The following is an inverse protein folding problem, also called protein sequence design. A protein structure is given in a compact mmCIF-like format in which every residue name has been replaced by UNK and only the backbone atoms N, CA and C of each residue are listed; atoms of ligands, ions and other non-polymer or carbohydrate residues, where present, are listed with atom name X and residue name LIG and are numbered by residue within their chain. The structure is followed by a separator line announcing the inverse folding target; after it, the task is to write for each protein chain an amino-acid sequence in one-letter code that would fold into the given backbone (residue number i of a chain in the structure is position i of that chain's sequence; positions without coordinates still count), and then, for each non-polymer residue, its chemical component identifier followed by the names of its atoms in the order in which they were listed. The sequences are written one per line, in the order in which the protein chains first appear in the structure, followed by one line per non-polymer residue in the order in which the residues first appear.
data_IF_892259879204
#
_entry.id   IF_892259879204
#
_cell.length_a   1.000
_cell.length_b   1.000
_cell.length_c   1.000
_cell.angle_alpha   90.00
_cell.angle_beta   90.00
_cell.angle_gamma   90.00
#
_symmetry.space_group_name_H-M   'P 1'
#
loop_
_entity.id
_entity.type
_entity.pdbx_description
1 polymer ?
#
# COMPACT_ATOMS: atom_id res chain seq x y z
N UNK A 1 44.22 4.27 -2.52
CA UNK A 1 43.22 3.40 -2.78
C UNK A 1 43.69 2.73 -4.14
N UNK A 2 43.91 3.89 -5.26
CA UNK A 2 44.93 3.13 -6.49
C UNK A 2 46.12 2.18 -6.21
N UNK A 3 46.65 2.18 -4.89
CA UNK A 3 48.26 1.72 -4.83
C UNK A 3 47.78 0.18 -4.42
N UNK A 4 46.93 0.23 -3.72
CA UNK A 4 46.23 -1.40 -3.35
C UNK A 4 45.34 -1.94 -4.75
N UNK A 5 44.71 -1.13 -5.33
CA UNK A 5 44.34 -1.82 -7.04
C UNK A 5 45.33 -2.93 -7.69
N UNK A 6 45.98 -2.04 -7.31
CA UNK A 6 47.53 -2.13 -8.48
C UNK A 6 48.57 -3.06 -7.62
N UNK A 7 47.81 -3.83 -6.45
CA UNK A 7 49.11 -4.99 -5.75
C UNK A 7 47.69 -6.29 -5.65
N UNK A 8 46.65 -6.02 -5.61
CA UNK A 8 45.59 -7.46 -5.72
C UNK A 8 45.71 -7.89 -6.76
N UNK A 9 45.74 -6.98 -8.57
CA UNK A 9 45.96 -7.13 -9.81
C UNK A 9 47.69 -8.03 -10.06
N UNK A 10 48.27 -8.21 -9.26
CA UNK A 10 49.66 -9.31 -9.10
C UNK A 10 49.12 -10.72 -8.99
N UNK A 11 48.03 -10.92 -8.14
CA UNK A 11 47.75 -11.92 -7.61
C UNK A 11 48.08 -12.32 -6.19
N UNK A 12 47.58 -12.38 -5.23
CA UNK A 12 48.17 -13.10 -3.95
C UNK A 12 47.53 -14.53 -3.84
N UNK A 13 48.92 -15.60 -3.66
CA UNK A 13 49.05 -16.60 -3.86
C UNK A 13 47.69 -16.83 -2.76
N UNK A 14 47.27 -18.36 -2.85
CA UNK A 14 46.06 -18.97 -2.19
C UNK A 14 46.46 -19.30 -0.51
N UNK A 15 47.74 -19.15 0.04
CA UNK A 15 48.30 -19.39 1.22
C UNK A 15 48.18 -17.80 2.21
N UNK A 16 49.35 -17.13 0.87
CA UNK A 16 48.94 -15.32 1.65
C UNK A 16 47.78 -14.79 1.74
N UNK A 17 46.38 -15.46 0.78
CA UNK A 17 45.21 -14.53 0.87
C UNK A 17 44.27 -15.76 2.43
N UNK A 18 44.98 -17.09 2.67
CA UNK A 18 44.51 -17.60 3.73
C UNK A 18 44.74 -17.24 4.82
N UNK A 19 46.27 -16.47 4.94
CA UNK A 19 46.06 -16.40 6.27
C UNK A 19 45.85 -14.72 6.57
N UNK A 20 45.86 -14.18 5.26
CA UNK A 20 45.67 -12.67 5.43
C UNK A 20 43.78 -12.47 5.72
N UNK A 21 43.18 -13.70 5.35
CA UNK A 21 41.34 -13.77 5.78
C UNK A 21 41.54 -13.98 7.47
N UNK A 22 42.93 -15.12 8.25
CA UNK A 22 42.38 -15.15 9.48
C UNK A 22 42.71 -13.84 10.33
N UNK A 23 44.07 -13.08 9.62
CA UNK A 23 44.22 -12.05 10.42
C UNK A 23 43.04 -10.96 10.20
N UNK A 24 42.75 -10.66 9.30
CA UNK A 24 41.36 -9.64 9.07
C UNK A 24 40.31 -9.92 9.75
N UNK A 25 39.26 -11.37 9.88
CA UNK A 25 39.07 -11.82 11.11
C UNK A 25 39.31 -11.84 12.11
N UNK A 26 40.56 -11.69 12.57
CA UNK A 26 40.60 -12.35 14.19
C UNK A 26 40.60 -10.57 14.44
N UNK A 27 40.93 -9.86 13.70
CA UNK A 27 40.73 -8.29 14.17
C UNK A 27 39.74 -8.14 14.65
N UNK A 28 38.29 -8.73 13.82
CA UNK A 28 37.09 -8.29 13.61
C UNK A 28 36.42 -8.86 14.67
N UNK A 29 36.80 -10.30 15.13
CA UNK A 29 36.98 -10.90 16.24
C UNK A 29 37.33 -9.81 17.51
N UNK A 30 38.14 -9.67 17.68
CA UNK A 30 38.80 -9.07 18.70
C UNK A 30 37.90 -7.25 18.63
N UNK A 31 37.17 -7.32 17.87
CA UNK A 31 36.25 -6.13 18.05
C UNK A 31 37.43 -4.34 18.17
N UNK A 32 38.67 -4.58 17.68
CA UNK A 32 39.79 -3.41 16.98
C UNK A 32 39.10 -2.36 16.60
N UNK A 33 39.82 -0.83 16.73
CA UNK A 33 40.02 0.10 15.92
C UNK A 33 40.06 0.03 14.82
N UNK A 34 41.08 -1.36 14.21
CA UNK A 34 41.22 -1.46 12.98
C UNK A 34 40.21 -2.23 12.11
N UNK A 35 38.99 -2.59 12.75
CA UNK A 35 38.09 -3.23 11.80
C UNK A 35 37.35 -3.32 10.57
N UNK A 36 37.20 -1.79 10.75
CA UNK A 36 36.61 -0.99 9.59
C UNK A 36 37.69 -1.34 8.17
N UNK A 37 39.17 -1.16 8.48
CA UNK A 37 39.86 -1.64 7.79
C UNK A 37 40.50 -2.84 6.95
N UNK A 38 40.18 -3.74 7.93
CA UNK A 38 40.11 -5.38 7.79
C UNK A 38 39.04 -5.87 7.04
N UNK A 39 37.79 -5.06 7.30
CA UNK A 39 36.70 -4.93 5.71
C UNK A 39 37.17 -4.60 4.88
N UNK A 40 37.63 -3.12 5.05
CA UNK A 40 38.27 -2.42 3.38
C UNK A 40 39.07 -3.46 2.38
N UNK A 41 39.87 -4.27 3.29
CA UNK A 41 40.72 -4.86 2.70
C UNK A 41 40.46 -6.05 2.07
N UNK A 42 39.37 -7.10 3.30
CA UNK A 42 38.33 -7.59 2.36
C UNK A 42 37.88 -7.70 1.36
N UNK A 43 36.91 -6.21 1.59
CA UNK A 43 36.59 -6.15 -0.01
C UNK A 43 37.09 -5.80 -1.33
N UNK A 44 38.17 -6.09 -0.91
CA UNK A 44 39.40 -5.78 -2.58
C UNK A 44 39.66 -7.21 -2.35
N UNK A 45 39.99 -7.98 -1.80
CA UNK A 45 40.50 -9.18 -1.99
C UNK A 45 39.27 -10.25 -2.83
N UNK A 46 37.94 -9.88 -2.05
CA UNK A 46 37.08 -10.44 -3.55
C UNK A 46 36.64 -10.04 -4.59
N UNK A 47 37.63 -9.29 -5.27
CA UNK A 47 37.02 -8.50 -6.63
C UNK A 47 37.88 -9.34 -7.62
N UNK A 48 37.39 -10.61 -7.56
CA UNK A 48 37.29 -11.64 -9.02
C UNK A 48 36.28 -12.55 -8.94
N UNK A 49 36.11 -13.04 -7.51
CA UNK A 49 35.20 -14.10 -7.12
C UNK A 49 34.62 -14.11 -5.86
N UNK A 50 33.52 -13.29 -6.11
CA UNK A 50 32.66 -12.57 -4.93
C UNK A 50 31.81 -13.27 -3.88
N UNK A 51 31.49 -14.50 -4.66
CA UNK A 51 30.64 -15.51 -4.28
C UNK A 51 31.38 -16.57 -3.53
N UNK A 52 32.25 -17.11 -4.65
CA UNK A 52 33.49 -18.09 -3.64
C UNK A 52 34.25 -17.59 -2.58
N UNK A 53 34.97 -16.41 -3.07
CA UNK A 53 35.47 -16.08 -1.84
C UNK A 53 34.67 -15.92 -0.73
N UNK A 54 33.51 -15.18 -0.63
CA UNK A 54 32.35 -15.36 0.56
C UNK A 54 32.36 -16.18 0.97
N UNK A 55 32.04 -17.57 0.48
CA UNK A 55 31.87 -18.69 0.93
C UNK A 55 33.00 -19.03 1.75
N UNK A 56 33.79 -19.47 1.60
CA UNK A 56 35.47 -19.23 2.24
C UNK A 56 34.94 -18.60 3.21
N UNK A 57 34.99 -17.20 3.26
CA UNK A 57 34.88 -16.05 4.66
C UNK A 57 33.68 -17.03 5.86
N UNK A 58 32.42 -17.24 4.81
CA UNK A 58 31.72 -17.80 5.78
C UNK A 58 31.56 -19.07 6.43
N UNK A 59 32.18 -19.91 5.45
CA UNK A 59 32.14 -21.48 6.20
C UNK A 59 33.28 -21.70 7.13
N UNK A 60 34.47 -21.11 6.49
CA UNK A 60 35.85 -21.63 7.32
C UNK A 60 36.07 -20.23 8.63
N UNK A 61 35.74 -19.42 8.73
CA UNK A 61 35.40 -18.29 9.57
C UNK A 61 34.50 -17.80 9.98
N UNK A 62 33.35 -17.92 9.61
CA UNK A 62 32.01 -17.48 10.57
C UNK A 62 32.05 -16.09 10.47
N UNK A 63 32.10 -15.99 9.01
CA UNK A 63 32.23 -14.59 8.83
C UNK A 63 30.60 -13.90 8.63
N UNK A 64 29.88 -14.42 8.43
CA UNK A 64 28.42 -13.64 9.07
C UNK A 64 27.76 -13.64 10.01
N UNK A 65 28.16 -14.12 10.99
CA UNK A 65 28.23 -14.18 12.37
C UNK A 65 29.28 -12.97 13.37
N UNK A 66 30.04 -13.21 12.55
CA UNK A 66 31.37 -12.17 13.23
C UNK A 66 30.92 -10.55 12.73
N UNK A 67 30.19 -10.33 11.30
CA UNK A 67 29.89 -9.17 10.58
C UNK A 67 28.52 -8.32 11.41
N UNK A 68 27.73 -9.71 11.74
CA UNK A 68 26.65 -8.88 12.91
C UNK A 68 27.26 -8.34 14.22
N UNK A 69 28.10 -9.12 14.52
CA UNK A 69 28.63 -8.55 16.16
C UNK A 69 29.60 -7.60 15.98
N UNK A 70 30.14 -7.68 14.72
CA UNK A 70 30.81 -6.11 14.85
C UNK A 70 29.85 -5.27 14.49
N UNK A 71 28.64 -5.32 13.55
CA UNK A 71 27.71 -3.86 13.06
C UNK A 71 27.01 -4.16 14.84
N UNK A 72 26.89 -4.68 15.82
CA UNK A 72 26.02 -4.95 17.42
C UNK A 72 27.38 -3.65 17.80
N UNK A 73 28.72 -4.16 17.65
CA UNK A 73 29.28 -3.51 18.46
C UNK A 73 30.14 -2.04 18.42
N UNK A 74 29.71 -1.56 16.88
CA UNK A 74 29.77 -0.82 16.81
C UNK A 74 28.72 0.25 16.78
N UNK A 75 27.63 -0.02 17.03
CA UNK A 75 26.30 0.62 17.48
C UNK A 75 26.23 0.90 18.85
N UNK A 76 27.19 -0.30 19.40
CA UNK A 76 27.39 -0.09 21.31
C UNK A 76 28.46 1.15 21.17
N UNK A 77 29.36 1.22 20.19
CA UNK A 77 30.73 2.05 20.94
C UNK A 77 30.03 2.96 20.24
N UNK A 78 29.68 3.19 18.94
CA UNK A 78 29.20 4.33 18.71
C UNK A 78 27.99 5.51 20.04
N UNK A 79 27.23 4.71 20.29
CA UNK A 79 25.98 4.87 21.10
C UNK A 79 27.21 5.56 22.53
N UNK A 80 28.10 4.86 23.06
CA UNK A 80 28.45 5.23 24.35
C UNK A 80 29.91 5.99 23.79
N UNK A 81 29.97 6.83 23.17
CA UNK A 81 30.45 8.24 22.17
C UNK A 81 30.23 8.92 21.78
N UNK A 82 28.86 8.98 21.62
CA UNK A 82 27.74 10.18 20.94
C UNK A 82 27.89 10.13 19.52
N UNK A 83 28.83 8.87 18.74
CA UNK A 83 28.56 9.34 17.45
C UNK A 83 27.54 9.33 16.77
N UNK A 84 27.09 10.19 15.09
CA UNK A 84 25.82 10.48 15.19
C UNK A 84 25.12 8.89 14.09
N UNK A 85 26.60 8.36 13.77
CA UNK A 85 26.14 7.14 12.63
C UNK A 85 27.52 6.01 12.68
N UNK A 86 26.93 4.54 12.38
CA UNK A 86 28.29 3.33 12.15
C UNK A 86 27.22 2.45 11.09
N UNK A 87 26.61 3.06 10.19
CA UNK A 87 26.40 2.20 9.21
C UNK A 87 26.17 3.25 8.11
N UNK A 88 25.84 4.66 7.82
CA UNK A 88 25.86 5.89 7.07
C UNK A 88 27.13 6.30 6.88
N UNK A 89 27.55 7.01 5.50
CA UNK A 89 28.56 7.99 5.64
C UNK A 89 29.58 6.87 4.25
N UNK A 90 30.43 7.32 3.83
CA UNK A 90 32.10 6.56 3.32
C UNK A 90 32.15 5.85 4.07
N UNK A 91 32.69 6.73 5.29
CA UNK A 91 33.93 5.13 5.91
C UNK A 91 32.93 4.04 6.20
N UNK A 92 31.77 4.46 6.63
CA UNK A 92 31.22 2.90 6.64
C UNK A 92 30.39 2.08 5.94
N UNK A 93 30.74 2.32 4.38
CA UNK A 93 30.70 1.56 3.35
C UNK A 93 31.24 -0.05 3.51
N UNK A 94 32.32 0.01 4.09
CA UNK A 94 32.75 -1.98 3.74
C UNK A 94 31.39 -2.13 5.04
N UNK A 95 31.14 -2.20 6.02
CA UNK A 95 29.91 -2.79 6.70
C UNK A 95 28.64 -2.91 5.79
N UNK A 96 28.22 -1.60 5.05
CA UNK A 96 27.30 -1.78 4.19
C UNK A 96 27.01 -3.22 3.16
N UNK A 97 28.35 -3.11 2.35
CA UNK A 97 28.67 -3.79 1.20
C UNK A 97 28.49 -4.82 1.37
N UNK A 98 29.32 -5.33 2.84
CA UNK A 98 29.63 -6.65 3.33
C UNK A 98 27.72 -7.27 3.58
N UNK A 99 27.04 -6.72 4.40
CA UNK A 99 25.87 -7.20 4.43
C UNK A 99 25.08 -7.19 3.05
N UNK A 100 24.89 -6.12 2.34
CA UNK A 100 24.52 -6.77 1.12
C UNK A 100 24.73 -7.59 0.27
N UNK A 101 26.15 -8.34 0.36
CA UNK A 101 26.96 -9.64 -0.39
C UNK A 101 26.30 -10.43 0.64
N UNK A 102 26.02 -10.68 1.71
CA UNK A 102 26.20 -12.01 2.23
C UNK A 102 24.30 -11.97 1.99
N UNK A 103 23.58 -10.86 2.12
CA UNK A 103 22.24 -11.03 1.88
C UNK A 103 21.86 -11.68 0.42
N UNK A 104 22.90 -11.12 -0.46
CA UNK A 104 22.95 -11.60 -2.19
C UNK A 104 23.01 -13.03 -1.97
N UNK A 105 24.55 -13.33 -1.51
CA UNK A 105 24.94 -14.92 -2.14
C UNK A 105 24.66 -16.12 -0.85
N UNK A 106 24.98 -15.10 -0.19
CA UNK A 106 24.53 -16.69 0.94
C UNK A 106 23.33 -16.16 2.24
N UNK A 107 22.14 -16.10 1.35
CA UNK A 107 21.07 -16.04 2.85
C UNK A 107 20.45 -16.57 3.90
N UNK A 108 20.83 -17.91 3.33
CA UNK A 108 21.32 -19.26 4.61
C UNK A 108 21.89 -18.97 5.36
N UNK A 109 23.40 -18.02 5.73
CA UNK A 109 24.24 -17.52 6.58
C UNK A 109 23.51 -17.00 7.55
N UNK A 110 22.66 -15.99 7.21
CA UNK A 110 21.87 -15.01 8.20
C UNK A 110 20.17 -15.68 8.34
N UNK A 111 20.21 -16.79 8.52
CA UNK A 111 18.91 -17.15 8.72
C UNK A 111 18.54 -17.48 10.47
N UNK A 112 17.22 -17.63 11.29
CA UNK A 112 16.97 -17.77 12.60
C UNK A 112 17.23 -16.22 13.76
N UNK A 113 17.97 -16.89 14.25
CA UNK A 113 17.81 -15.31 15.41
C UNK A 113 19.05 -14.50 14.77
N UNK A 114 20.09 -14.83 14.21
CA UNK A 114 21.02 -13.86 13.59
C UNK A 114 20.72 -13.23 12.58
N UNK A 115 19.79 -13.76 11.71
CA UNK A 115 18.84 -12.78 10.67
C UNK A 115 18.05 -11.60 11.14
N UNK A 116 17.48 -12.22 12.47
CA UNK A 116 16.28 -11.13 13.30
C UNK A 116 17.26 -10.45 13.81
N UNK A 117 17.99 -10.62 14.85
CA UNK A 117 19.23 -9.50 15.26
C UNK A 117 19.70 -8.76 14.06
N UNK A 118 20.08 -9.25 13.24
CA UNK A 118 20.64 -8.50 11.85
C UNK A 118 19.84 -6.76 11.47
N UNK A 119 17.98 -7.32 11.30
CA UNK A 119 17.14 -7.01 10.94
C UNK A 119 17.35 -5.79 12.17
N UNK A 120 16.94 -6.20 13.43
CA UNK A 120 16.94 -4.72 14.27
C UNK A 120 18.03 -3.99 14.66
N UNK A 121 19.35 -4.26 13.48
CA UNK A 121 20.47 -3.60 14.16
C UNK A 121 20.47 -2.88 12.92
N UNK A 122 20.27 -3.11 11.68
CA UNK A 122 19.87 -2.13 10.07
C UNK A 122 18.55 -1.61 10.81
N UNK A 123 17.59 -1.73 10.85
CA UNK A 123 15.76 -1.34 10.71
C UNK A 123 15.03 -1.28 11.76
N UNK A 124 15.00 -1.88 12.92
CA UNK A 124 14.74 -1.95 14.33
C UNK A 124 14.99 -0.75 15.05
N UNK A 125 14.86 -1.69 16.93
CA UNK A 125 15.10 -0.60 17.67
C UNK A 125 16.53 -0.39 18.20
N UNK A 126 17.07 -1.56 17.52
CA UNK A 126 18.79 -1.79 18.03
C UNK A 126 19.27 -0.63 17.21
N UNK A 127 19.01 -0.71 16.36
CA UNK A 127 19.57 0.67 14.76
C UNK A 127 20.30 1.79 15.70
N UNK A 128 21.66 2.73 15.43
CA UNK A 128 22.09 3.35 15.88
C UNK A 128 20.84 4.89 16.34
N UNK A 129 20.32 5.12 15.05
CA UNK A 129 19.58 6.14 14.78
C UNK A 129 18.73 6.25 13.30
N UNK A 130 18.35 7.49 12.89
CA UNK A 130 17.44 7.41 11.60
C UNK A 130 18.23 7.63 10.83
N UNK A 131 19.83 8.50 10.46
CA UNK A 131 20.24 8.09 9.58
C UNK A 131 20.81 6.88 8.79
N UNK A 132 21.68 5.89 9.89
CA UNK A 132 21.32 4.71 10.02
C UNK A 132 20.34 3.82 9.48
N UNK A 133 19.27 4.00 9.86
CA UNK A 133 17.96 3.40 9.69
C UNK A 133 17.54 3.48 8.17
N UNK A 134 18.16 4.78 7.61
CA UNK A 134 17.40 5.10 6.05
C UNK A 134 18.89 4.48 5.37
N UNK A 135 19.91 4.11 5.49
CA UNK A 135 21.04 3.35 5.01
C UNK A 135 20.97 1.91 4.83
N UNK A 136 19.99 1.76 5.79
CA UNK A 136 19.53 0.12 6.20
C UNK A 136 18.46 -0.40 5.24
N UNK A 137 17.73 0.91 5.12
CA UNK A 137 16.52 0.36 3.95
C UNK A 137 17.34 0.23 2.87
N UNK A 138 18.33 1.91 2.66
CA UNK A 138 18.95 1.35 0.93
C UNK A 138 19.38 -0.52 0.91
N UNK A 139 19.72 -0.66 1.89
CA UNK A 139 20.54 -2.50 1.41
C UNK A 139 19.18 -3.42 1.13
N UNK A 140 18.21 -3.14 1.40
CA UNK A 140 17.00 -3.78 0.95
C UNK A 140 16.51 -3.42 -0.55
N UNK A 141 16.37 -2.22 -0.63
CA UNK A 141 16.25 -2.07 -2.05
C UNK A 141 16.78 -1.80 -2.92
N UNK A 142 18.23 -2.53 -2.21
CA UNK A 142 19.55 -2.90 -3.59
C UNK A 142 18.97 -3.99 -4.47
N UNK A 143 18.09 -4.77 -3.77
CA UNK A 143 17.56 -5.62 -4.87
C UNK A 143 16.36 -5.94 -5.26
N UNK A 144 16.30 -6.17 -6.81
CA UNK A 144 14.71 -6.17 -7.53
C UNK A 144 13.99 -7.51 -6.92
N UNK A 145 12.64 -7.49 -6.98
CA UNK A 145 11.41 -7.54 -7.06
C UNK A 145 11.47 -9.42 -6.95
N UNK A 146 12.38 -9.78 -8.61
CA UNK A 146 12.44 -11.62 -8.42
C UNK A 146 13.77 -11.83 -7.71
N UNK A 147 14.33 -10.90 -7.63
CA UNK A 147 15.83 -11.71 -6.18
C UNK A 147 15.36 -11.54 -4.72
N UNK A 148 14.51 -10.05 -4.62
CA UNK A 148 13.84 -10.41 -3.34
C UNK A 148 12.79 -10.99 -3.08
N UNK A 149 12.12 -12.08 -4.02
CA UNK A 149 10.86 -13.08 -4.25
C UNK A 149 11.61 -14.41 -3.63
N UNK A 150 13.01 -14.72 -4.60
CA UNK A 150 13.73 -15.68 -4.18
C UNK A 150 14.25 -16.01 -2.90
N UNK A 151 14.67 -14.88 -2.51
CA UNK A 151 15.63 -14.83 -1.32
C UNK A 151 14.92 -15.05 0.22
N UNK A 152 15.29 -16.07 1.10
CA UNK A 152 14.99 -16.47 2.17
C UNK A 152 14.38 -15.47 3.27
N UNK A 153 15.88 -15.09 3.10
CA UNK A 153 15.74 -14.09 4.05
C UNK A 153 15.31 -12.54 4.25
N UNK A 154 14.98 -12.02 2.56
CA UNK A 154 14.00 -11.04 2.25
C UNK A 154 12.93 -11.40 2.23
N UNK A 155 12.29 -12.90 2.35
CA UNK A 155 11.14 -13.22 2.65
C UNK A 155 10.52 -12.73 3.49
N UNK A 156 11.50 -13.74 5.02
CA UNK A 156 11.11 -13.23 6.17
C UNK A 156 11.03 -11.74 6.60
N UNK A 157 11.90 -11.09 5.77
CA UNK A 157 12.10 -9.49 6.32
C UNK A 157 10.83 -9.09 5.89
N UNK A 158 10.14 -9.36 4.93
CA UNK A 158 8.76 -8.23 4.44
C UNK A 158 7.57 -8.99 4.78
N UNK A 159 7.57 -10.55 5.06
CA UNK A 159 6.17 -11.16 5.49
C UNK A 159 6.05 -11.12 6.72
N UNK A 160 7.20 -11.10 8.08
CA UNK A 160 7.18 -10.63 9.47
C UNK A 160 8.17 -10.01 9.66
N UNK A 161 8.54 -9.87 9.93
CA UNK A 161 9.94 -8.67 10.40
C UNK A 161 9.29 -6.91 10.38
N UNK A 162 8.83 -6.98 8.82
CA UNK A 162 7.99 -5.76 8.57
C UNK A 162 7.17 -4.91 9.28
N UNK A 163 5.96 -6.17 8.92
CA UNK A 163 4.49 -5.45 9.92
C UNK A 163 4.73 -5.96 11.43
N UNK A 164 5.91 -6.36 11.94
CA UNK A 164 6.15 -5.92 13.14
C UNK A 164 6.89 -5.04 13.46
N UNK A 165 7.58 -3.94 12.73
CA UNK A 165 8.56 -3.27 12.73
C UNK A 165 7.95 -1.99 13.95
N UNK A 166 8.08 -1.40 15.14
CA UNK A 166 7.30 -0.56 16.18
C UNK A 166 7.34 0.62 15.42
N UNK A 167 6.21 1.57 15.21
CA UNK A 167 6.09 2.71 15.07
C UNK A 167 7.39 3.38 15.35
N UNK A 168 7.82 3.50 16.36
CA UNK A 168 9.11 3.83 16.73
C UNK A 168 10.44 3.79 16.06
N UNK A 169 10.41 3.20 15.20
CA UNK A 169 11.15 2.93 13.91
C UNK A 169 10.86 3.18 12.32
N UNK A 170 9.65 4.30 12.72
CA UNK A 170 9.18 4.21 11.25
C UNK A 170 10.53 5.66 10.31
N UNK A 171 10.85 5.72 9.16
CA UNK A 171 11.23 6.62 8.71
C UNK A 171 11.46 6.90 7.34
N UNK A 172 11.89 7.44 6.74
CA UNK A 172 11.79 8.08 5.14
C UNK A 172 12.24 6.73 4.30
N UNK A 173 13.30 5.76 5.01
CA UNK A 173 13.54 5.15 4.22
C UNK A 173 13.11 3.48 3.51
N UNK A 174 11.84 3.31 5.53
CA UNK A 174 10.67 2.69 5.29
C UNK A 174 9.92 2.78 4.17
N UNK A 175 9.37 4.49 4.24
CA UNK A 175 8.72 4.82 3.22
C UNK A 175 8.67 4.55 1.69
N UNK A 176 10.31 5.04 1.32
CA UNK A 176 10.63 4.75 0.25
C UNK A 176 10.64 3.62 -0.47
N UNK A 177 10.99 2.37 0.82
CA UNK A 177 10.70 1.11 0.62
C UNK A 177 8.97 0.17 0.00
N UNK A 178 9.03 0.59 0.91
CA UNK A 178 6.98 0.55 0.72
C UNK A 178 6.67 0.79 -0.58
N UNK A 179 7.08 1.94 -0.89
CA UNK A 179 6.62 2.57 -2.33
C UNK A 179 7.20 2.14 -3.39
N UNK A 180 8.38 1.54 -3.85
CA UNK A 180 8.82 1.26 -4.23
C UNK A 180 8.47 -0.40 -4.40
N UNK A 181 7.88 -1.16 -3.81
CA UNK A 181 7.09 -2.38 -3.61
C UNK A 181 5.83 -1.94 -4.28
N UNK A 182 5.11 -1.22 -3.84
CA UNK A 182 3.53 -0.91 -4.09
C UNK A 182 3.79 -0.39 -5.34
N UNK A 183 4.74 0.48 -6.23
CA UNK A 183 4.89 0.92 -7.42
C UNK A 183 5.21 -0.26 -8.57
N UNK A 184 6.12 -1.13 -7.81
CA UNK A 184 6.25 -2.06 -8.88
C UNK A 184 5.03 -3.40 -8.94
N UNK A 185 4.53 -3.16 -7.42
CA UNK A 185 3.47 -4.00 -7.65
C UNK A 185 1.62 -4.04 -8.35
N UNK A 186 1.41 -2.55 -8.26
CA UNK A 186 0.56 -2.30 -8.72
C UNK A 186 0.67 -1.52 -10.57
N UNK A 187 1.57 -1.26 -10.69
CA UNK A 187 2.13 -1.11 -12.54
C UNK A 187 2.33 -2.30 -13.32
N UNK A 188 2.58 -3.25 -12.63
CA UNK A 188 3.54 -4.80 -13.01
C UNK A 188 2.04 -5.35 -14.15
N UNK A 189 2.12 -5.34 -15.40
CA UNK A 189 1.10 -6.12 -16.33
C UNK A 189 1.11 -7.39 -16.13
N UNK A 190 2.47 -7.97 -15.74
CA UNK A 190 2.42 -9.92 -15.58
C UNK A 190 1.59 -10.42 -14.77
N UNK A 191 1.33 -9.16 -13.52
CA UNK A 191 0.78 -9.97 -12.15
C UNK A 191 -0.48 -9.04 -11.95
N UNK A 192 -1.88 -9.98 -11.88
CA UNK A 192 -3.17 -9.40 -11.32
C UNK A 192 -3.24 -9.01 -10.21
N UNK A 193 -3.16 -7.51 -10.24
CA UNK A 193 -3.05 -6.86 -8.74
C UNK A 193 -4.44 -7.13 -8.35
N UNK A 194 -4.55 -7.28 -7.15
CA UNK A 194 -5.74 -8.19 -6.63
C UNK A 194 -5.86 -6.79 -5.71
N UNK A 195 -6.29 -5.62 -5.49
CA UNK A 195 -6.80 -4.41 -4.53
C UNK A 195 -7.59 -4.92 -3.97
N UNK A 196 -8.53 -5.48 -4.19
CA UNK A 196 -9.72 -6.27 -3.56
C UNK A 196 -9.64 -7.74 -2.96
N UNK A 197 -8.05 -7.97 -2.86
CA UNK A 197 -7.59 -10.02 -1.88
C UNK A 197 -7.47 -8.59 -0.77
N UNK A 198 -7.65 -9.26 0.42
CA UNK A 198 -7.38 -8.87 1.52
C UNK A 198 -5.67 -9.58 1.92
N UNK A 199 -5.38 -10.78 1.13
CA UNK A 199 -3.58 -11.50 1.75
C UNK A 199 -3.00 -10.65 0.55
N UNK A 200 -3.24 -9.87 -0.45
CA UNK A 200 -2.61 -9.42 -1.36
C UNK A 200 -2.50 -7.90 -0.54
N UNK A 201 -3.23 -7.41 -0.08
CA UNK A 201 -3.03 -6.27 0.52
C UNK A 201 -1.82 -6.18 1.60
N UNK A 202 -1.57 -7.52 2.26
CA UNK A 202 -0.86 -7.70 3.57
C UNK A 202 0.46 -7.97 2.91
N UNK A 203 0.62 -8.30 1.35
CA UNK A 203 1.99 -8.78 1.33
C UNK A 203 2.65 -7.82 0.17
N UNK A 204 1.53 -6.69 -0.51
CA UNK A 204 2.14 -6.01 -0.93
C UNK A 204 2.51 -4.50 -0.75
N UNK A 205 2.87 -4.22 0.46
CA UNK A 205 3.15 -3.90 1.57
C UNK A 205 2.07 -2.48 1.66
N UNK A 206 0.85 -2.67 1.15
CA UNK A 206 0.01 -1.39 1.31
C UNK A 206 -0.48 -1.24 2.57
N UNK A 207 -0.56 -2.41 3.53
CA UNK A 207 -0.94 -2.47 5.38
C UNK A 207 0.24 -1.40 5.53
N UNK A 208 1.65 -1.79 5.03
CA UNK A 208 2.31 -0.63 6.06
C UNK A 208 2.20 0.95 5.50
N UNK A 209 1.91 1.08 4.55
CA UNK A 209 1.91 2.75 3.84
C UNK A 209 0.09 3.16 4.77
N UNK A 210 -0.36 2.09 5.33
CA UNK A 210 -1.24 2.23 6.26
C UNK A 210 -1.03 2.52 7.20
N UNK A 211 -0.08 2.04 7.93
CA UNK A 211 0.70 2.00 9.22
C UNK A 211 1.51 3.54 9.17
N UNK A 212 2.13 3.75 8.33
CA UNK A 212 2.97 5.03 8.01
C UNK A 212 1.71 6.16 7.82
N UNK A 213 1.09 6.16 7.48
CA UNK A 213 0.08 6.95 6.93
C UNK A 213 -0.47 7.48 8.26
N UNK A 214 -1.10 6.79 9.38
CA UNK A 214 -1.90 6.55 10.42
C UNK A 214 -0.84 6.83 11.42
N UNK A 215 0.38 6.61 12.04
CA UNK A 215 1.03 6.25 13.08
C UNK A 215 2.52 7.03 12.63
N UNK A 216 3.08 6.88 11.77
CA UNK A 216 4.32 8.18 11.78
C UNK A 216 4.26 9.91 12.18
N UNK A 217 5.90 9.52 12.97
CA UNK A 217 5.93 10.79 13.25
C UNK A 217 6.12 12.57 12.75
N UNK A 218 6.86 11.72 11.41
CA UNK A 218 6.93 12.82 10.45
C UNK A 218 5.78 13.08 9.51
N UNK A 219 5.47 14.21 9.59
CA UNK A 219 4.32 14.70 8.79
C UNK A 219 4.95 14.75 7.45
N UNK A 220 6.02 14.86 6.68
CA UNK A 220 5.88 15.24 5.16
C UNK A 220 5.95 13.26 4.98
N UNK A 221 6.73 12.67 5.75
CA UNK A 221 6.49 10.83 5.31
C UNK A 221 4.42 10.48 5.03
N UNK A 222 3.98 11.41 6.60
CA UNK A 222 2.58 10.95 5.76
C UNK A 222 2.10 12.22 4.65
N UNK A 223 2.51 12.68 4.97
CA UNK A 223 1.68 13.46 3.16
C UNK A 223 2.23 12.84 1.93
N UNK A 224 3.17 12.47 1.81
CA UNK A 224 3.83 11.47 0.62
C UNK A 224 2.93 10.32 0.48
N UNK A 225 2.60 9.77 1.99
CA UNK A 225 2.07 8.37 2.13
C UNK A 225 0.56 8.43 1.57
N UNK A 226 0.02 9.60 2.32
CA UNK A 226 -1.35 10.17 1.71
C UNK A 226 -1.71 9.99 0.38
N UNK A 227 -0.52 10.63 -0.49
CA UNK A 227 -0.78 10.97 -1.78
C UNK A 227 -0.99 9.63 -2.78
N UNK A 228 0.36 8.73 -1.77
CA UNK A 228 0.76 7.42 -2.52
C UNK A 228 -0.15 6.73 -2.48
N UNK A 229 -1.22 6.63 -1.75
CA UNK A 229 -2.24 5.65 -1.79
C UNK A 229 -3.49 5.93 -2.20
N UNK A 230 -3.93 7.57 -1.84
CA UNK A 230 -4.82 8.37 -2.36
C UNK A 230 -5.11 8.12 -4.31
N UNK A 231 -3.83 8.93 -4.44
CA UNK A 231 -3.49 8.84 -5.53
C UNK A 231 -2.85 7.87 -6.48
N UNK A 232 -1.89 7.76 -6.26
CA UNK A 232 -0.96 6.46 -7.24
C UNK A 232 -0.81 5.10 -6.98
N UNK A 233 -1.92 4.94 -6.02
CA UNK A 233 -2.06 3.59 -5.84
C UNK A 233 -3.96 3.30 -6.57
N UNK A 234 -4.57 3.68 -5.58
CA UNK A 234 -6.28 3.87 -5.69
C UNK A 234 -6.65 4.81 -6.92
N UNK A 235 -6.18 5.61 -7.40
CA UNK A 235 -6.70 6.19 -8.20
C UNK A 235 -5.78 6.15 -9.61
N UNK A 236 -4.59 6.06 -10.20
CA UNK A 236 -3.71 6.23 -11.03
C UNK A 236 -2.96 5.26 -11.50
N UNK A 237 -3.26 4.36 -10.61
CA UNK A 237 -1.96 2.84 -11.06
C UNK A 237 -2.38 2.47 -12.16
N UNK A 238 -1.63 1.42 -12.74
CA UNK A 238 -2.11 1.12 -13.91
C UNK A 238 -3.13 -0.44 -13.60
N UNK A 239 -3.24 -1.17 -12.57
CA UNK A 239 -4.33 -1.68 -12.20
C UNK A 239 -5.35 -1.24 -12.07
N UNK A 240 -5.30 0.21 -11.19
CA UNK A 240 -6.85 0.45 -11.52
C UNK A 240 -7.79 0.98 -13.31
N UNK A 241 -6.73 1.47 -13.92
CA UNK A 241 -6.59 1.40 -15.28
C UNK A 241 -7.43 0.80 -15.97
N UNK A 242 -6.40 -0.67 -15.88
CA UNK A 242 -7.10 -2.01 -16.74
C UNK A 242 -7.66 -2.49 -16.28
N UNK A 243 -8.54 -2.26 -15.22
CA UNK A 243 -9.74 -2.94 -14.25
C UNK A 243 -11.38 -2.81 -15.32
N UNK A 244 -12.13 -3.51 -15.16
CA UNK A 244 -13.75 -3.44 -15.55
C UNK A 244 -14.00 -2.42 -14.57
N UNK A 245 -14.58 -1.37 -14.92
CA UNK A 245 -15.35 -0.41 -13.98
C UNK A 245 -16.33 -0.74 -13.20
N UNK A 246 -16.87 -2.35 -13.20
CA UNK A 246 -17.39 -2.33 -11.75
C UNK A 246 -16.39 -2.67 -10.56
N UNK A 247 -15.06 -3.28 -11.44
CA UNK A 247 -13.63 -4.08 -10.22
C UNK A 247 -13.52 -2.67 -9.60
N UNK A 248 -12.99 -2.18 -10.71
CA UNK A 248 -12.56 -0.66 -9.96
C UNK A 248 -13.39 0.71 -8.78
N UNK A 249 -14.62 0.50 -9.35
CA UNK A 249 -15.58 1.22 -8.71
C UNK A 249 -16.13 0.21 -7.12
N UNK A 250 -15.59 -1.05 -6.84
CA UNK A 250 -15.66 -1.56 -5.80
C UNK A 250 -14.30 -1.68 -5.23
N UNK A 251 -13.33 -1.79 -5.62
CA UNK A 251 -12.29 -1.25 -4.92
C UNK A 251 -12.25 0.27 -4.40
N UNK A 252 -12.34 1.08 -5.17
CA UNK A 252 -12.30 2.40 -4.58
C UNK A 252 -13.54 2.38 -3.07
N UNK A 253 -14.97 1.94 -3.28
CA UNK A 253 -16.01 1.67 -2.61
C UNK A 253 -15.52 1.08 -0.97
N UNK A 254 -14.67 -0.12 -1.36
CA UNK A 254 -13.85 -0.66 -0.38
C UNK A 254 -13.21 0.48 0.72
N UNK A 255 -12.38 0.96 -0.25
CA UNK A 255 -11.39 1.93 -0.34
C UNK A 255 -12.24 3.26 0.64
N UNK A 256 -13.09 3.53 0.30
CA UNK A 256 -14.12 4.88 1.17
C UNK A 256 -14.79 4.03 2.60
N UNK A 257 -14.89 2.63 2.35
CA UNK A 257 -15.36 2.22 3.23
C UNK A 257 -14.20 1.73 4.68
N UNK A 258 -12.89 1.77 4.86
CA UNK A 258 -12.13 1.67 5.05
C UNK A 258 -12.11 3.03 5.97
N UNK A 259 -12.04 4.09 5.08
CA UNK A 259 -11.58 5.53 5.40
C UNK A 259 -12.76 6.16 6.52
N UNK A 260 -13.71 5.89 6.36
CA UNK A 260 -15.19 5.57 7.19
C UNK A 260 -14.89 5.09 8.45
N UNK A 261 -15.01 3.83 8.19
CA UNK A 261 -14.67 2.63 9.46
C UNK A 261 -13.38 3.57 10.28
N UNK A 262 -12.10 3.63 10.08
CA UNK A 262 -11.51 4.18 11.12
C UNK A 262 -12.03 6.02 11.48
N UNK A 263 -12.27 6.25 10.69
CA UNK A 263 -12.66 7.85 11.19
C UNK A 263 -13.67 7.61 12.32
N UNK A 264 -14.75 6.76 11.99
CA UNK A 264 -15.90 6.20 12.61
C UNK A 264 -15.45 6.05 14.63
N UNK A 265 -14.13 5.11 14.26
CA UNK A 265 -13.78 4.25 15.61
C UNK A 265 -12.88 5.11 15.88
N UNK A 266 -12.22 6.21 15.77
CA UNK A 266 -11.25 6.92 16.32
C UNK A 266 -12.48 8.41 16.77
N UNK A 267 -13.20 8.48 16.04
CA UNK A 267 -14.36 9.13 16.62
C UNK A 267 -14.72 9.24 17.81
N UNK A 268 -15.33 7.66 18.00
CA UNK A 268 -15.85 6.53 19.07
C UNK A 268 -14.77 6.87 20.49
N UNK A 269 -13.52 6.65 19.71
CA UNK A 269 -12.54 6.82 21.03
C UNK A 269 -12.62 7.96 21.67
N UNK A 270 -12.57 8.94 20.82
CA UNK A 270 -12.32 10.27 21.23
C UNK A 270 -13.29 11.09 22.15
N UNK A 271 -14.68 10.40 21.89
CA UNK A 271 -15.70 10.71 22.41
C UNK A 271 -16.27 10.14 24.28
N UNK A 272 -15.44 8.66 23.87
CA UNK A 272 -15.59 7.88 24.85
C UNK A 272 -14.63 8.61 26.11
N UNK A 273 -14.10 9.06 26.14
CA UNK A 273 -12.43 9.25 26.31
C UNK A 273 -12.79 11.09 27.37
N UNK A 274 -14.14 11.56 26.31
CA UNK A 274 -14.30 13.10 27.29
C UNK A 274 -15.83 13.03 27.58
N UNK A 275 -16.08 12.19 27.61
CA UNK A 275 -18.03 11.22 28.13
C UNK A 275 -17.14 11.22 29.53
N UNK A 276 -16.02 10.56 29.74
CA UNK A 276 -15.61 9.62 30.78
C UNK A 276 -15.08 10.87 32.11
N UNK A 277 -15.34 11.98 31.83
CA UNK A 277 -14.92 13.29 33.49
C UNK A 277 -16.40 13.51 33.65
N UNK A 278 -17.71 13.13 33.62
CA UNK A 278 -19.27 13.22 34.05
C UNK A 278 -19.50 11.95 34.56
N UNK A 279 -19.41 11.65 36.13
CA UNK A 279 -20.16 10.99 37.05
C UNK A 279 -19.71 11.06 38.13
N UNK A 280 -20.43 11.79 39.42
CA UNK A 280 -21.35 10.89 39.99
C UNK A 280 -21.27 9.41 40.47
N UNK A 281 -21.45 9.79 41.78
CA UNK A 281 -20.50 9.21 43.05
C UNK A 281 -21.96 7.32 42.17
N UNK A 282 -20.91 6.32 42.89
CA UNK A 282 -20.73 4.96 43.13
C UNK A 282 -21.05 4.21 41.23
N UNK A 283 -19.88 4.15 40.55
CA UNK A 283 -19.40 2.60 40.05
C UNK A 283 -17.92 2.48 39.36
N UNK A 284 -17.74 1.78 38.87
CA UNK A 284 -16.37 0.82 39.17
C UNK A 284 -15.39 1.98 38.33
N UNK A 285 -13.96 1.41 38.38
CA UNK A 285 -12.52 2.32 38.49
C UNK A 285 -12.67 2.33 37.14
N UNK A 286 -13.09 3.79 36.38
CA UNK A 286 -13.25 4.37 34.98
C UNK A 286 -11.32 4.15 34.88
N UNK A 287 -11.50 3.83 33.87
CA UNK A 287 -9.67 3.51 32.81
C UNK A 287 -9.71 5.20 32.15
N UNK A 288 -8.76 6.04 32.73
CA UNK A 288 -9.13 7.40 32.70
C UNK A 288 -7.84 6.89 30.89
N UNK A 289 -8.55 6.83 30.26
CA UNK A 289 -7.38 7.10 28.78
C UNK A 289 -6.71 8.27 28.96
N UNK A 290 -5.94 7.71 28.51
CA UNK A 290 -4.40 8.99 28.74
C UNK A 290 -4.47 10.27 27.56
N UNK A 291 -4.16 11.31 27.82
CA UNK A 291 -4.14 12.18 26.93
C UNK A 291 -3.28 12.13 25.68
N UNK A 292 -2.18 11.01 25.66
CA UNK A 292 -1.69 10.96 24.61
C UNK A 292 -2.67 10.17 23.99
N UNK A 293 -3.36 9.16 23.88
CA UNK A 293 -4.39 8.19 23.49
C UNK A 293 -5.27 8.93 22.41
N UNK A 294 -5.34 10.00 23.33
CA UNK A 294 -6.65 10.99 22.73
C UNK A 294 -6.01 11.30 21.19
N UNK A 295 -4.63 12.13 21.53
CA UNK A 295 -4.25 13.15 20.87
C UNK A 295 -3.54 11.77 19.59
N UNK A 296 -3.61 10.52 19.82
CA UNK A 296 -3.21 9.77 18.81
C UNK A 296 -4.57 9.56 17.86
N UNK A 297 -5.71 9.70 18.94
CA UNK A 297 -7.22 8.90 18.18
C UNK A 297 -7.43 10.50 17.05
N UNK A 298 -6.89 11.57 17.49
CA UNK A 298 -7.47 12.84 16.83
C UNK A 298 -5.75 12.89 15.61
N UNK A 299 -4.71 12.41 15.86
CA UNK A 299 -3.78 12.19 14.66
C UNK A 299 -4.73 11.21 13.60
N UNK A 300 -4.94 9.93 13.91
CA UNK A 300 -6.04 9.01 12.68
C UNK A 300 -7.07 10.09 12.31
N UNK A 301 -7.54 10.22 12.71
CA UNK A 301 -8.88 11.16 12.75
C UNK A 301 -8.39 11.68 11.41
N UNK A 302 -7.81 12.76 11.61
CA UNK A 302 -7.34 13.87 11.40
C UNK A 302 -6.95 13.51 9.62
N UNK A 303 -5.86 12.31 9.95
CA UNK A 303 -4.92 12.16 8.57
C UNK A 303 -5.71 11.06 7.88
N UNK A 304 -6.81 10.57 7.86
CA UNK A 304 -7.65 9.34 7.21
C UNK A 304 -8.54 10.39 6.15
N UNK A 305 -8.84 11.71 7.72
CA UNK A 305 -10.28 12.66 6.46
C UNK A 305 -9.26 12.95 5.36
N UNK A 306 -7.94 13.85 5.48
CA UNK A 306 -7.24 14.13 4.91
C UNK A 306 -6.87 12.75 3.48
N UNK A 307 -6.36 12.24 3.87
CA UNK A 307 -6.76 11.33 3.09
C UNK A 307 -7.73 10.68 2.06
N UNK A 308 -8.95 10.91 2.59
CA UNK A 308 -10.68 10.55 2.07
C UNK A 308 -10.80 11.98 1.39
N UNK A 309 -10.31 12.74 1.76
CA UNK A 309 -10.27 14.34 1.09
C UNK A 309 -9.48 14.25 0.35
N UNK A 310 -8.66 14.04 0.02
CA UNK A 310 -7.69 13.85 -1.45
C UNK A 310 -8.06 13.11 -2.45
N UNK A 311 -8.75 11.95 -1.74
CA UNK A 311 -8.90 11.02 -2.67
C UNK A 311 -10.32 11.17 -3.36
N UNK A 312 -11.39 11.77 -2.73
CA UNK A 312 -12.51 12.10 -3.35
C UNK A 312 -12.33 13.32 -4.48
N UNK A 313 -11.31 14.80 -4.28
CA UNK A 313 -10.94 15.26 -4.34
C UNK A 313 -10.59 15.39 -6.18
N UNK A 314 -9.52 14.61 -5.89
CA UNK A 314 -9.00 13.68 -7.24
C UNK A 314 -9.88 12.68 -8.15
N UNK A 315 -10.63 11.60 -7.26
CA UNK A 315 -11.74 11.23 -8.12
C UNK A 315 -12.41 11.98 -9.09
N UNK A 316 -13.24 13.22 -8.53
CA UNK A 316 -14.00 14.20 -9.20
C UNK A 316 -13.10 14.78 -10.31
N UNK A 317 -12.32 14.68 -10.57
CA UNK A 317 -11.24 15.46 -11.39
C UNK A 317 -11.34 14.09 -13.03
N UNK A 318 -11.56 13.09 -12.61
CA UNK A 318 -11.29 11.47 -13.62
C UNK A 318 -12.33 11.58 -14.22
N UNK A 319 -12.97 11.88 -15.47
CA UNK A 319 -14.31 11.16 -16.32
C UNK A 319 -14.67 10.04 -16.03
N UNK A 320 -13.16 9.20 -16.14
CA UNK A 320 -13.30 7.85 -16.66
C UNK A 320 -13.52 6.99 -15.49
N UNK A 321 -13.54 7.25 -14.14
CA UNK A 321 -13.63 6.70 -12.63
C UNK A 321 -15.21 7.18 -12.64
N UNK A 322 -15.68 8.00 -12.85
CA UNK A 322 -17.44 8.45 -13.01
C UNK A 322 -18.29 7.87 -13.77
N UNK A 323 -19.01 7.38 -12.97
CA UNK A 323 -20.56 6.74 -13.63
C UNK A 323 -21.00 7.88 -15.17
N UNK A 324 -21.00 7.63 -16.10
CA UNK A 324 -21.18 8.96 -16.85
C UNK A 324 -23.09 10.08 -16.51
N UNK A 325 -22.44 11.05 -16.59
CA UNK A 325 -23.76 11.72 -15.55
C UNK A 325 -24.84 12.10 -17.41
N UNK A 326 -25.66 11.02 -17.19
CA UNK A 326 -26.86 11.14 -18.07
C UNK A 326 -28.01 12.40 -18.03
N UNK A 327 -27.85 13.49 -16.88
CA UNK A 327 -28.98 14.20 -16.34
C UNK A 327 -29.02 14.98 -17.38
N UNK A 328 -27.55 15.66 -18.13
CA UNK A 328 -28.06 16.19 -19.34
C UNK A 328 -28.70 15.99 -20.94
N UNK A 329 -28.96 14.95 -20.80
CA UNK A 329 -29.49 14.00 -22.04
C UNK A 329 -30.90 14.21 -21.81
N UNK A 330 -31.24 13.71 -20.24
CA UNK A 330 -32.92 13.81 -19.83
C UNK A 330 -33.99 14.94 -20.49
N UNK A 331 -33.56 15.88 -20.99
CA UNK A 331 -34.32 16.62 -22.00
C UNK A 331 -35.47 16.13 -22.52
N UNK A 332 -35.36 15.01 -23.23
CA UNK A 332 -36.57 14.27 -23.94
C UNK A 332 -37.76 14.10 -23.15
N UNK A 333 -38.83 14.42 -23.36
CA UNK A 333 -40.07 14.12 -22.65
C UNK A 333 -40.20 12.85 -22.49
N UNK A 334 -39.99 12.30 -21.38
CA UNK A 334 -40.09 10.49 -21.65
C UNK A 334 -41.17 10.28 -21.87
N UNK A 335 -42.28 10.40 -22.37
CA UNK A 335 -43.70 10.29 -22.78
C UNK A 335 -44.18 10.09 -23.98
N UNK A 336 -42.88 10.65 -24.51
CA UNK A 336 -43.16 11.03 -26.11
C UNK A 336 -42.65 9.80 -26.86
N UNK A 337 -43.40 9.10 -27.95
CA UNK A 337 -43.08 7.75 -28.13
C UNK A 337 -42.79 8.12 -29.82
N UNK A 338 -41.53 7.76 -29.94
CA UNK A 338 -40.91 8.00 -31.07
C UNK A 338 -40.49 6.48 -32.43
N UNK A 339 -41.24 7.00 -33.37
CA UNK A 339 -41.37 5.65 -34.36
C UNK A 339 -42.32 4.41 -33.49
N UNK A 340 -42.08 3.18 -33.67
CA UNK A 340 -42.95 2.02 -33.71
C UNK A 340 -42.71 1.69 -32.31
N UNK A 341 -43.30 1.46 -31.54
CA UNK A 341 -43.68 0.89 -30.17
C UNK A 341 -43.07 -0.43 -30.05
N UNK A 342 -41.79 -0.17 -29.05
CA UNK A 342 -40.89 -1.28 -28.46
C UNK A 342 -42.22 -2.54 -27.49
N UNK A 343 -41.54 -3.68 -27.39
CA UNK A 343 -42.00 -4.61 -26.46
C UNK A 343 -41.26 -4.87 -25.39
N UNK A 344 -41.12 -3.93 -24.85
CA UNK A 344 -39.97 -3.49 -23.97
C UNK A 344 -40.88 -4.05 -22.42
N UNK A 345 -40.84 -4.66 -21.80
CA UNK A 345 -41.24 -4.38 -20.17
C UNK A 345 -40.13 -4.30 -19.29
N UNK A 346 -40.77 -3.66 -17.97
CA UNK A 346 -39.59 -3.47 -16.90
C UNK A 346 -40.04 -4.66 -16.07
N UNK A 347 -39.29 -4.13 -14.44
CA UNK A 347 -39.78 -4.74 -13.24
C UNK A 347 -38.38 -4.17 -12.42
N UNK A 348 -38.82 -3.16 -11.13
CA UNK A 348 -38.12 -2.63 -10.32
C UNK A 348 -38.01 -3.52 -9.35
N UNK A 349 -36.66 -3.48 -8.42
CA UNK A 349 -36.42 -3.84 -7.42
C UNK A 349 -35.99 -3.03 -6.31
N UNK A 350 -36.62 -3.18 -5.19
CA UNK A 350 -36.40 -2.22 -4.21
C UNK A 350 -35.95 -3.28 -2.50
N UNK A 351 -35.07 -3.61 -2.42
CA UNK A 351 -34.64 -4.76 -1.37
C UNK A 351 -35.07 -5.37 -1.05
N UNK A 352 -35.47 -6.48 -1.93
CA UNK A 352 -35.92 -8.17 -1.95
C UNK A 352 -37.54 -7.73 -2.19
N UNK A 353 -37.96 -6.70 -2.50
CA UNK A 353 -39.62 -6.37 -3.10
C UNK A 353 -39.10 -6.26 -4.39
N UNK A 354 -39.92 -7.08 -5.40
CA UNK A 354 -40.02 -6.33 -6.53
C UNK A 354 -41.58 -6.26 -7.08
N UNK A 355 -41.26 -5.37 -7.93
CA UNK A 355 -42.94 -5.08 -8.59
C UNK A 355 -43.30 -6.07 -9.17
N UNK A 356 -44.69 -5.86 -9.78
CA UNK A 356 -45.33 -7.08 -11.06
C UNK A 356 -44.15 -6.04 -12.45
N UNK A 357 -44.26 -6.93 -13.47
CA UNK A 357 -43.78 -6.83 -14.73
C UNK A 357 -44.74 -5.71 -15.61
N UNK A 358 -44.32 -4.73 -16.01
CA UNK A 358 -45.38 -3.66 -16.10
C UNK A 358 -44.55 -3.45 -17.88
N UNK A 359 -45.59 -3.06 -18.78
CA UNK A 359 -44.95 -2.90 -20.12
C UNK A 359 -43.74 -1.25 -19.95
N UNK A 360 -43.26 -0.81 -21.11
CA UNK A 360 -42.70 0.20 -20.54
C UNK A 360 -43.21 1.18 -22.25
N UNK A 361 -43.88 2.64 -22.10
CA UNK A 361 -44.52 3.27 -23.09
C UNK A 361 -43.31 3.59 -24.13
N UNK A 362 -42.20 3.13 -24.71
CA UNK A 362 -41.10 3.58 -25.50
C UNK A 362 -40.73 3.48 -26.64
N UNK A 363 -40.63 4.41 -27.88
CA UNK A 363 -40.96 3.58 -29.14
C UNK A 363 -39.19 3.56 -29.47
N UNK A 364 -39.27 2.63 -31.34
CA UNK A 364 -37.72 2.18 -31.54
C UNK A 364 -37.14 3.21 -31.83
N UNK A 365 -37.65 4.60 -32.37
CA UNK A 365 -36.68 5.60 -32.69
C UNK A 365 -36.37 6.59 -31.04
N UNK A 366 -36.97 6.34 -29.98
CA UNK A 366 -36.37 6.99 -28.75
C UNK A 366 -34.59 6.69 -28.72
N UNK A 367 -34.33 7.23 -27.69
CA UNK A 367 -32.94 7.40 -27.36
C UNK A 367 -32.26 6.82 -26.52
N UNK A 368 -31.14 6.02 -25.66
CA UNK A 368 -31.14 5.32 -24.25
C UNK A 368 -31.15 5.96 -23.34
N UNK A 369 -30.80 8.16 -23.69
CA UNK A 369 -31.13 8.65 -22.74
C UNK A 369 -33.22 8.76 -22.30
N UNK A 370 -33.58 8.73 -23.24
CA UNK A 370 -35.18 9.07 -23.25
C UNK A 370 -35.88 7.27 -22.28
N UNK A 371 -34.94 5.94 -22.58
CA UNK A 371 -35.50 4.96 -21.94
C UNK A 371 -34.78 4.84 -20.31
N UNK A 372 -33.71 5.65 -20.02
CA UNK A 372 -33.35 5.92 -18.93
C UNK A 372 -34.02 7.15 -17.65
N UNK A 373 -34.34 7.91 -18.76
CA UNK A 373 -35.59 8.96 -18.35
C UNK A 373 -37.08 8.56 -18.18
N UNK A 374 -37.92 7.40 -18.96
CA UNK A 374 -39.04 7.00 -18.60
C UNK A 374 -38.53 6.26 -17.37
N UNK A 375 -37.16 5.18 -17.51
CA UNK A 375 -37.68 4.07 -16.47
C UNK A 375 -37.01 5.08 -15.14
N UNK A 376 -36.65 5.81 -14.29
CA UNK A 376 -36.69 7.23 -13.52
C UNK A 376 -37.91 7.36 -13.18
N UNK A 377 -38.83 8.19 -14.32
CA UNK A 377 -40.15 8.38 -13.78
C UNK A 377 -41.23 7.31 -13.34
N UNK A 378 -41.26 6.34 -14.49
CA UNK A 378 -41.73 4.87 -13.87
C UNK A 378 -42.25 4.48 -12.25
N UNK A 379 -40.40 4.06 -12.06
CA UNK A 379 -39.55 3.76 -10.91
C UNK A 379 -39.89 4.78 -9.82
N UNK A 380 -39.82 6.11 -10.02
CA UNK A 380 -39.30 7.04 -8.75
C UNK A 380 -38.23 6.69 -8.43
N UNK A 381 -36.86 6.16 -9.29
CA UNK A 381 -35.48 6.08 -8.53
C UNK A 381 -34.99 7.28 -9.24
N UNK A 382 -34.09 7.88 -8.11
CA UNK A 382 -32.99 8.76 -8.33
C UNK A 382 -32.04 8.00 -8.83
N UNK A 383 -31.33 7.14 -8.31
CA UNK A 383 -30.49 5.99 -8.93
C UNK A 383 -30.68 4.51 -8.31
N UNK A 384 -30.25 4.06 -9.74
CA UNK A 384 -30.96 2.94 -10.02
C UNK A 384 -29.48 2.18 -11.04
N UNK A 385 -30.15 0.58 -10.94
CA UNK A 385 -29.14 0.07 -12.12
C UNK A 385 -30.17 -0.48 -12.87
N UNK A 386 -29.44 -0.58 -14.51
CA UNK A 386 -30.72 -0.93 -15.55
C UNK A 386 -29.96 -2.69 -16.04
N UNK A 387 -30.33 -3.72 -15.84
CA UNK A 387 -29.69 -4.78 -16.57
C UNK A 387 -30.40 -4.84 -17.85
N UNK A 388 -30.44 -5.22 -18.87
CA UNK A 388 -31.33 -6.04 -20.05
C UNK A 388 -30.31 -6.88 -20.87
N UNK A 389 -30.92 -8.34 -20.70
CA UNK A 389 -30.79 -9.26 -21.44
C UNK A 389 -29.89 -10.18 -20.35
N UNK A 390 -29.94 -9.77 -19.05
CA UNK A 390 -28.52 -10.83 -18.18
C UNK A 390 -27.73 -9.48 -18.15
N UNK A 391 -27.41 -8.18 -19.00
CA UNK A 391 -26.06 -7.47 -18.54
C UNK A 391 -26.91 -6.23 -18.07
N UNK A 392 -25.58 -5.84 -17.29
CA UNK A 392 -25.99 -3.92 -16.76
C UNK A 392 -25.74 -3.44 -18.26
N UNK A 393 -27.08 -2.57 -18.42
CA UNK A 393 -27.13 -1.44 -19.62
C UNK A 393 -26.68 -0.43 -19.20
N UNK A 394 -25.75 -0.18 -19.30
CA UNK A 394 -25.03 1.25 -19.39
C UNK A 394 -24.37 1.68 -20.39
N UNK A 395 -25.12 2.84 -21.42
CA UNK A 395 -24.57 3.09 -23.12
C UNK A 395 -23.20 4.20 -22.48
N UNK A 396 -22.61 4.02 -23.22
CA UNK A 396 -21.72 5.24 -23.50
C UNK A 396 -21.87 6.62 -24.03
N UNK A 397 -21.06 7.67 -23.88
CA UNK A 397 -21.18 9.03 -24.29
C UNK A 397 -21.87 9.05 -25.96
N UNK A 398 -21.52 7.87 -26.65
CA UNK A 398 -21.60 7.57 -28.25
C UNK A 398 -23.24 7.32 -28.39
N UNK A 399 -23.86 6.45 -27.24
CA UNK A 399 -25.14 5.17 -27.79
C UNK A 399 -25.58 5.57 -26.75
N UNK A 400 -25.53 6.86 -25.69
CA UNK A 400 -26.57 7.40 -25.27
C UNK A 400 -27.68 8.50 -25.80
N UNK A 401 -27.10 8.91 -27.15
CA UNK A 401 -27.72 9.72 -28.17
C UNK A 401 -29.02 8.35 -29.73
N UNK A 402 -28.01 7.18 -29.60
CA UNK A 402 -28.58 6.82 -30.45
C UNK A 402 -29.98 5.98 -30.11
N UNK A 403 -30.68 5.23 -31.65
CA UNK A 403 -31.61 5.08 -31.19
C UNK A 403 -32.33 3.59 -30.49
N UNK A 404 -33.00 3.30 -29.69
CA UNK A 404 -33.30 1.81 -28.80
C UNK A 404 -33.04 0.87 -30.02
N UNK A 405 -33.66 1.08 -31.66
CA UNK A 405 -33.34 -0.01 -32.58
C UNK A 405 -31.81 -0.29 -33.11
N UNK A 406 -31.29 0.80 -33.08
CA UNK A 406 -29.57 0.76 -33.15
C UNK A 406 -28.68 0.17 -32.43
N UNK A 407 -29.34 0.12 -31.04
CA UNK A 407 -28.48 -0.57 -30.06
C UNK A 407 -29.46 -1.97 -29.86
N UNK A 408 -30.23 -2.91 -30.44
CA UNK A 408 -30.92 -3.78 -30.21
C UNK A 408 -31.95 -3.90 -29.31
N UNK A 409 -31.93 -2.50 -28.36
CA UNK A 409 -32.96 -2.68 -27.49
C UNK A 409 -34.29 -2.86 -27.56
N UNK A 410 -34.99 -3.49 -28.20
CA UNK A 410 -36.37 -3.60 -29.00
C UNK A 410 -37.62 -4.38 -28.04
N UNK A 411 -36.68 -5.09 -27.33
CA UNK A 411 -37.57 -6.42 -26.97
C UNK A 411 -37.62 -7.48 -25.72
N UNK A 412 -38.28 -7.85 -24.96
CA UNK A 412 -37.79 -8.06 -23.52
C UNK A 412 -37.81 -7.65 -22.26
N UNK A 413 -36.87 -8.26 -20.97
CA UNK A 413 -37.43 -7.40 -19.72
C UNK A 413 -36.38 -6.87 -19.36
N UNK A 414 -36.43 -5.81 -18.75
CA UNK A 414 -36.16 -4.48 -18.38
C UNK A 414 -35.72 -4.41 -16.80
N UNK A 415 -34.41 -5.04 -15.91
CA UNK A 415 -34.47 -5.13 -14.94
C UNK A 415 -34.04 -3.09 -14.03
N UNK A 416 -34.87 -2.78 -13.44
CA UNK A 416 -34.33 -1.34 -12.76
C UNK A 416 -34.29 -1.87 -10.88
N UNK A 417 -32.74 -1.80 -10.25
CA UNK A 417 -32.58 -2.05 -9.00
C UNK A 417 -31.96 -1.21 -8.59
N UNK A 418 -32.57 -0.60 -7.05
CA UNK A 418 -31.97 0.19 -6.04
C UNK A 418 -30.70 -0.01 -5.02
N UNK A 419 -29.67 0.25 -5.45
CA UNK A 419 -28.73 0.21 -4.76
C UNK A 419 -28.43 0.60 -2.97
N UNK A 420 -28.53 -0.67 -2.54
CA UNK A 420 -28.45 -0.54 -0.55
C UNK A 420 -28.08 1.00 0.03
N UNK A 421 -26.67 1.37 -0.89
CA UNK A 421 -25.91 2.32 -0.33
C UNK A 421 -26.45 3.36 -0.41
N UNK A 422 -27.62 3.81 -1.36
CA UNK A 422 -28.21 5.34 -1.56
C UNK A 422 -29.14 5.85 -0.45
N UNK A 423 -30.27 4.46 0.57
CA UNK A 423 -30.81 5.06 1.66
C UNK A 423 -30.44 6.03 2.74
N UNK A 424 -29.65 5.63 2.82
CA UNK A 424 -28.69 6.27 3.96
C UNK A 424 -28.62 7.80 4.02
N UNK A 425 -28.31 8.72 2.62
CA UNK A 425 -28.32 9.67 1.71
C UNK A 425 -29.42 10.32 2.12
N UNK A 426 -30.55 9.67 1.21
CA UNK A 426 -31.97 10.60 1.52
C UNK A 426 -32.56 10.85 2.83
N UNK A 427 -32.49 9.58 3.63
CA UNK A 427 -33.11 10.05 5.09
C UNK A 427 -32.59 11.34 6.00
N UNK A 428 -31.51 11.89 5.64
CA UNK A 428 -31.19 13.28 5.69
C UNK A 428 -31.85 14.55 5.13
N UNK A 429 -32.56 14.52 4.04
CA UNK A 429 -33.22 15.37 3.24
C UNK A 429 -34.24 15.51 4.14
N UNK A 430 -35.03 14.74 4.72
CA UNK A 430 -36.56 14.48 4.80
C UNK A 430 -36.58 15.15 6.22
N UNK A 431 -35.90 14.90 6.87
CA UNK A 431 -36.31 15.57 8.91
C UNK A 431 -35.95 17.34 8.97
N UNK A 432 -35.57 17.75 7.56
CA UNK A 432 -35.83 19.86 8.06
C UNK A 432 -36.88 20.22 7.47
N UNK A 433 -38.03 19.64 7.81
CA UNK A 433 -39.18 20.97 7.77
C UNK A 433 -40.14 20.60 9.05
N UNK A 434 -40.45 20.88 10.44
CA UNK A 434 -41.26 21.49 11.09
C UNK A 434 -40.23 22.42 12.15
#
# INVERSE_FOLDING_TARGET
MARLDNLVAFGIDDQDRQKLYSDCVEDMAAKSPTTLGSLCFLQFALKGNVAGELNVLIEQFDFARLLVEELEYAIHAGRAAGMPMVLSGTLNRPRRDFIAKVIRHRPDAISGDLGKKLWNLLVGTACLGEEDRNCGWGIFMAFDRKTAAENPFLQLCYSQYLPDLPTSCFCRGMLNCVNAQLSSAVNDNAVDCALDDQNYLIQSGLEQLWRIILYADDAESVSIGIKTLAVDVYLDSKAISTYPFNRARQVHSSFVDRCLGQLKDAARKIKASSDGTSSGEDEPMVIVTSEDEIQEQERIFTRTLRLLKLFVETHYTKPALCAPDFRPFAKQDPKEVQGDLTMLQYQSFDDGLHTEMKPLHIGKLNTAASLLSSLKLETGFDYYRVFYQGRQFLPTEEEICRSLDSLDVNEGLILAHLPLKFKYCLASKSSGRI
#
